data_IF_638684441341
#
_entry.id   IF_638684441341
#
_cell.length_a   1.000
_cell.length_b   1.000
_cell.length_c   1.000
_cell.angle_alpha   90.00
_cell.angle_beta   90.00
_cell.angle_gamma   90.00
#
_symmetry.space_group_name_H-M   'P 1'
#
loop_
_entity.id
_entity.type
_entity.pdbx_description
1 polymer ?
#
# COMPACT_ATOMS: atom_id res chain seq x y z
N UNK A 1 37.94 54.34 -62.93
CA UNK A 1 38.23 55.56 -61.36
C UNK A 1 36.69 55.08 -60.82
N UNK A 2 35.82 55.46 -61.65
CA UNK A 2 34.39 55.56 -60.51
C UNK A 2 33.83 53.89 -60.69
N UNK A 3 34.44 53.13 -61.96
CA UNK A 3 33.94 51.64 -62.02
C UNK A 3 34.47 50.92 -60.81
N UNK A 4 36.40 51.13 -60.80
CA UNK A 4 37.20 50.65 -59.54
C UNK A 4 36.61 50.62 -58.31
N UNK A 5 35.82 51.60 -58.25
CA UNK A 5 35.10 52.44 -56.81
C UNK A 5 34.06 51.23 -56.02
N UNK A 6 33.55 51.23 -57.48
CA UNK A 6 32.06 50.39 -57.08
C UNK A 6 32.80 48.77 -56.83
N UNK A 7 33.84 48.62 -57.73
CA UNK A 7 33.71 47.02 -57.37
C UNK A 7 34.22 46.81 -56.22
N UNK A 8 35.12 47.84 -55.45
CA UNK A 8 36.03 47.70 -53.81
C UNK A 8 34.72 47.84 -52.80
N UNK A 9 33.78 48.78 -53.16
CA UNK A 9 32.32 48.93 -52.18
C UNK A 9 32.18 47.33 -52.26
N UNK A 10 31.71 47.03 -53.41
CA UNK A 10 30.54 45.26 -53.39
C UNK A 10 31.23 44.68 -52.75
N UNK A 11 32.81 44.24 -52.83
CA UNK A 11 34.04 43.45 -51.94
C UNK A 11 34.13 43.61 -51.09
N UNK A 12 33.69 44.79 -50.12
CA UNK A 12 33.60 45.25 -48.87
C UNK A 12 31.97 44.50 -48.04
N UNK A 13 31.05 45.07 -48.95
CA UNK A 13 29.80 44.33 -48.98
C UNK A 13 29.74 42.90 -48.38
N UNK A 14 29.88 42.20 -49.63
CA UNK A 14 30.33 40.55 -49.64
C UNK A 14 31.40 40.20 -48.38
N UNK A 15 32.12 40.54 -48.09
CA UNK A 15 33.04 40.06 -46.76
C UNK A 15 32.20 40.61 -45.90
N UNK A 16 31.35 41.28 -45.30
CA UNK A 16 30.05 41.88 -44.18
C UNK A 16 29.19 40.88 -44.43
N UNK A 17 28.71 40.74 -45.58
CA UNK A 17 27.57 39.68 -45.47
C UNK A 17 28.33 37.75 -45.11
N UNK A 18 29.41 37.55 -45.67
CA UNK A 18 30.05 36.18 -45.42
C UNK A 18 30.31 36.91 -43.52
N UNK A 19 30.69 37.34 -43.14
CA UNK A 19 31.09 37.28 -41.80
C UNK A 19 30.11 37.77 -40.90
N UNK A 20 28.70 38.22 -41.57
CA UNK A 20 27.18 38.39 -40.88
C UNK A 20 27.13 36.83 -40.71
N UNK A 21 26.86 36.78 -41.97
CA UNK A 21 26.33 34.69 -42.22
C UNK A 21 27.25 33.76 -41.30
N UNK A 22 28.39 34.11 -41.01
CA UNK A 22 29.05 32.76 -40.53
C UNK A 22 28.80 33.00 -38.33
N UNK A 23 28.28 34.17 -38.34
CA UNK A 23 27.56 34.94 -37.29
C UNK A 23 26.40 33.96 -36.85
N UNK A 24 25.54 34.03 -37.90
CA UNK A 24 24.23 33.91 -37.85
C UNK A 24 24.23 32.18 -37.98
N UNK A 25 24.90 31.76 -38.41
CA UNK A 25 25.41 29.62 -38.47
C UNK A 25 26.20 29.70 -37.21
N UNK A 26 26.57 30.51 -36.35
CA UNK A 26 26.96 30.15 -35.31
C UNK A 26 25.70 30.05 -33.76
N UNK A 27 25.22 30.94 -34.24
CA UNK A 27 23.84 31.58 -33.31
C UNK A 27 23.10 30.60 -33.54
N UNK A 28 22.95 30.39 -34.70
CA UNK A 28 21.59 28.84 -35.01
C UNK A 28 22.42 27.15 -34.34
N UNK A 29 23.51 26.88 -34.52
CA UNK A 29 24.17 25.95 -34.05
C UNK A 29 23.83 25.85 -32.45
N UNK A 30 24.18 27.31 -31.67
CA UNK A 30 23.80 27.66 -30.37
C UNK A 30 22.55 27.43 -29.96
N UNK A 31 21.76 27.80 -30.61
CA UNK A 31 20.34 27.70 -30.40
C UNK A 31 19.83 26.62 -30.30
N UNK A 32 20.33 25.67 -31.51
CA UNK A 32 19.92 24.10 -31.77
C UNK A 32 20.07 23.02 -30.52
N UNK A 33 21.69 23.12 -30.12
CA UNK A 33 22.36 22.77 -28.95
C UNK A 33 21.49 23.18 -27.50
N UNK A 34 20.80 24.34 -27.32
CA UNK A 34 20.56 24.89 -26.06
C UNK A 34 18.46 24.08 -26.37
N UNK A 35 17.98 23.55 -27.76
CA UNK A 35 17.06 23.61 -27.70
C UNK A 35 17.46 21.67 -27.29
N UNK A 36 18.22 21.08 -28.18
CA UNK A 36 18.23 19.60 -27.70
C UNK A 36 18.30 19.65 -26.15
N UNK A 37 19.25 20.37 -25.21
CA UNK A 37 19.30 20.41 -23.85
C UNK A 37 17.68 20.91 -23.08
N UNK A 38 17.19 21.49 -23.67
CA UNK A 38 15.90 21.61 -22.65
C UNK A 38 14.29 21.33 -23.29
N UNK A 39 14.76 20.38 -24.44
CA UNK A 39 13.55 19.65 -25.42
C UNK A 39 13.78 18.22 -23.88
N UNK A 40 15.49 17.51 -23.75
CA UNK A 40 15.59 16.47 -22.93
C UNK A 40 14.88 16.95 -21.55
N UNK A 41 15.58 17.60 -20.87
CA UNK A 41 14.60 18.83 -19.76
C UNK A 41 13.51 18.59 -19.21
N UNK A 42 12.99 18.89 -20.48
CA UNK A 42 11.31 19.07 -20.33
C UNK A 42 10.39 17.81 -20.21
N UNK A 43 11.22 17.02 -21.34
CA UNK A 43 11.07 15.51 -20.94
C UNK A 43 10.98 14.95 -19.29
N UNK A 44 12.13 14.87 -19.57
CA UNK A 44 12.36 14.75 -17.57
C UNK A 44 11.29 14.91 -16.59
N UNK A 45 11.18 15.92 -16.75
CA UNK A 45 10.12 16.99 -15.99
C UNK A 45 9.00 16.12 -15.92
N UNK A 46 8.49 16.16 -17.07
CA UNK A 46 6.62 15.73 -17.36
C UNK A 46 6.90 14.04 -17.44
N UNK A 47 8.11 13.44 -17.37
CA UNK A 47 8.60 12.37 -17.26
C UNK A 47 8.17 12.09 -15.49
N UNK A 48 8.80 12.79 -14.85
CA UNK A 48 8.87 12.62 -13.37
C UNK A 48 7.16 13.35 -12.76
N UNK A 49 6.67 14.53 -13.37
CA UNK A 49 5.41 14.75 -12.88
C UNK A 49 4.40 13.82 -13.24
N UNK A 50 4.41 12.89 -14.21
CA UNK A 50 3.45 11.63 -14.61
C UNK A 50 3.30 10.73 -13.71
N UNK A 51 4.91 9.95 -13.10
CA UNK A 51 5.25 9.10 -12.17
C UNK A 51 4.16 9.94 -10.87
N UNK A 52 4.55 11.18 -10.16
CA UNK A 52 4.43 11.57 -8.81
C UNK A 52 2.81 11.81 -8.96
N UNK A 53 1.86 12.26 -9.89
CA UNK A 53 0.40 11.94 -10.78
C UNK A 53 -0.18 10.37 -10.30
N UNK A 54 0.50 9.45 -10.62
CA UNK A 54 0.55 8.11 -10.68
C UNK A 54 0.22 7.21 -9.57
N UNK A 55 1.34 7.58 -8.71
CA UNK A 55 1.66 7.56 -7.25
C UNK A 55 0.53 7.88 -6.61
N UNK A 56 0.34 9.48 -6.63
CA UNK A 56 -0.49 10.24 -5.48
C UNK A 56 -1.90 9.61 -5.71
N UNK A 57 -2.34 9.36 -7.42
CA UNK A 57 -3.57 8.31 -7.28
C UNK A 57 -3.61 7.06 -6.86
N UNK A 58 -2.67 6.19 -6.72
CA UNK A 58 -2.40 4.99 -6.12
C UNK A 58 -2.49 4.84 -4.55
N UNK A 59 -2.00 6.08 -3.80
CA UNK A 59 -1.85 6.04 -2.42
C UNK A 59 -3.59 6.58 -2.14
N UNK A 60 -4.15 7.20 -2.84
CA UNK A 60 -5.97 7.81 -2.44
C UNK A 60 -6.40 6.41 -2.91
N UNK A 61 -6.55 5.46 -3.90
CA UNK A 61 -7.01 4.55 -4.18
C UNK A 61 -6.72 3.22 -2.62
N UNK A 62 -5.14 3.28 -1.85
CA UNK A 62 -5.08 2.46 -1.04
C UNK A 62 -5.47 3.16 0.44
N UNK A 63 -5.84 4.19 0.41
CA UNK A 63 -6.26 5.08 1.88
C UNK A 63 -8.20 4.58 1.41
N UNK A 64 -8.08 4.84 0.72
CA UNK A 64 -9.66 4.31 0.90
C UNK A 64 -10.11 2.54 0.98
N UNK A 65 -9.11 1.91 0.26
CA UNK A 65 -9.40 0.75 0.70
C UNK A 65 -9.21 0.42 1.82
N UNK A 66 -7.85 0.55 2.62
CA UNK A 66 -7.69 0.80 3.78
C UNK A 66 -8.96 1.28 4.89
N UNK A 67 -9.29 2.43 4.87
CA UNK A 67 -10.72 2.87 5.28
C UNK A 67 -11.87 2.21 5.34
N UNK A 68 -11.92 1.34 4.24
CA UNK A 68 -12.96 0.21 3.78
C UNK A 68 -13.02 -0.76 4.85
N UNK A 69 -11.54 -1.15 4.86
CA UNK A 69 -11.20 -2.70 5.40
C UNK A 69 -11.10 -2.39 7.07
N UNK A 70 -10.54 -0.93 7.77
CA UNK A 70 -11.15 -0.69 8.72
C UNK A 70 -12.50 -0.61 9.13
N UNK A 71 -13.45 -0.46 8.52
CA UNK A 71 -14.75 -0.31 8.58
C UNK A 71 -15.05 -1.90 8.90
N UNK A 72 -15.00 -2.55 8.21
CA UNK A 72 -15.23 -4.06 7.81
C UNK A 72 -14.87 -4.58 8.99
N UNK A 73 -13.44 -4.70 9.58
CA UNK A 73 -12.75 -4.79 10.75
C UNK A 73 -13.70 -4.70 12.37
N UNK A 74 -13.92 -3.27 12.25
CA UNK A 74 -14.73 -2.87 13.27
C UNK A 74 -16.48 -3.32 13.19
N UNK A 75 -16.88 -3.67 11.80
CA UNK A 75 -18.16 -4.32 12.12
C UNK A 75 -17.73 -6.08 12.67
N UNK A 76 -17.35 -6.78 12.17
CA UNK A 76 -16.70 -7.71 12.21
C UNK A 76 -16.33 -7.95 13.95
N UNK A 77 -15.69 -7.18 14.41
CA UNK A 77 -15.81 -7.16 15.71
C UNK A 77 -16.45 -7.17 16.66
N UNK A 78 -17.20 -5.97 16.31
CA UNK A 78 -18.50 -5.98 17.05
C UNK A 78 -19.59 -7.06 16.91
N UNK A 79 -19.87 -7.58 16.01
CA UNK A 79 -20.56 -8.85 15.67
C UNK A 79 -19.82 -9.85 16.50
N UNK A 80 -18.41 -10.05 16.28
CA UNK A 80 -17.95 -11.18 17.11
C UNK A 80 -18.35 -10.89 18.91
N UNK A 81 -17.90 -9.43 19.46
CA UNK A 81 -18.06 -9.50 20.79
C UNK A 81 -19.70 -9.59 20.69
N UNK A 82 -20.81 -9.19 20.00
CA UNK A 82 -22.25 -9.79 20.41
C UNK A 82 -22.56 -11.09 19.97
N UNK A 83 -21.65 -11.78 19.54
CA UNK A 83 -22.25 -13.28 19.28
C UNK A 83 -21.10 -14.07 20.83
N UNK A 84 -20.46 -13.50 21.41
CA UNK A 84 -19.60 -14.06 22.66
C UNK A 84 -19.83 -13.68 23.77
N UNK A 85 -21.01 -12.57 23.31
CA UNK A 85 -21.33 -11.88 25.23
C UNK A 85 -22.63 -12.49 25.01
N UNK A 86 -23.47 -13.70 23.87
CA UNK A 86 -24.62 -14.39 24.07
C UNK A 86 -24.82 -15.58 24.23
N UNK A 87 -23.79 -16.26 23.89
CA UNK A 87 -23.68 -17.75 24.32
C UNK A 87 -22.39 -18.15 24.89
N UNK A 88 -22.92 -18.52 26.28
CA UNK A 88 -22.25 -19.48 27.78
C UNK A 88 -23.01 -20.93 27.57
N UNK A 89 -23.11 -21.17 26.49
CA UNK A 89 -24.19 -22.18 26.16
C UNK A 89 -23.30 -23.72 25.95
N UNK A 90 -22.67 -24.58 26.72
CA UNK A 90 -21.67 -25.46 26.50
C UNK A 90 -22.90 -26.55 26.11
N UNK A 91 -22.42 -27.36 24.98
CA UNK A 91 -23.60 -28.87 24.76
C UNK A 91 -24.02 -29.41 26.19
N UNK A 92 -25.27 -29.97 25.82
CA UNK A 92 -26.05 -30.47 27.15
C UNK A 92 -25.17 -31.99 27.43
N UNK A 93 -24.34 -32.73 26.11
CA UNK A 93 -23.24 -33.67 27.13
C UNK A 93 -22.03 -33.19 27.43
N UNK A 94 -21.69 -32.41 27.28
CA UNK A 94 -20.12 -31.82 27.94
C UNK A 94 -20.56 -31.15 29.02
N UNK A 95 -21.31 -30.64 29.40
CA UNK A 95 -21.93 -29.92 30.54
C UNK A 95 -21.84 -31.46 31.80
N UNK A 96 -22.61 -31.84 31.01
CA UNK A 96 -22.77 -33.71 31.95
C UNK A 96 -21.88 -34.19 31.94
N UNK A 97 -20.55 -34.25 31.16
CA UNK A 97 -19.42 -34.73 31.22
C UNK A 97 -18.44 -34.18 32.30
N UNK A 98 -18.51 -32.82 32.33
CA UNK A 98 -17.65 -31.89 33.33
C UNK A 98 -18.25 -31.88 34.63
N UNK A 99 -19.42 -31.55 34.68
CA UNK A 99 -20.78 -32.33 35.74
C UNK A 99 -19.66 -33.51 36.74
N UNK A 100 -20.02 -34.80 35.76
CA UNK A 100 -19.22 -35.86 36.22
C UNK A 100 -18.15 -36.56 36.80
N UNK A 101 -17.45 -35.23 36.04
CA UNK A 101 -16.01 -34.62 36.38
C UNK A 101 -15.05 -33.97 37.87
N UNK A 102 -16.86 -33.40 38.36
CA UNK A 102 -15.93 -32.55 39.23
C UNK A 102 -16.31 -31.21 39.13
N UNK A 103 -16.54 -30.86 37.82
CA UNK A 103 -16.41 -29.44 37.67
C UNK A 103 -17.42 -28.56 37.68
N UNK A 104 -18.20 -28.33 39.24
CA UNK A 104 -19.44 -27.68 38.99
C UNK A 104 -19.81 -26.58 39.19
N UNK A 105 -18.86 -25.47 38.93
CA UNK A 105 -18.71 -23.95 38.47
C UNK A 105 -18.35 -23.68 37.62
N UNK A 106 -19.37 -23.27 36.74
CA UNK A 106 -18.67 -22.63 35.58
C UNK A 106 -17.87 -21.38 35.23
N UNK A 107 -17.87 -20.48 36.34
CA UNK A 107 -17.47 -18.80 36.83
C UNK A 107 -15.74 -18.56 36.84
N UNK A 108 -14.91 -19.96 37.14
CA UNK A 108 -13.84 -20.29 36.55
C UNK A 108 -13.02 -21.62 36.27
N UNK A 109 -12.68 -21.62 35.58
CA UNK A 109 -11.73 -23.28 34.55
C UNK A 109 -10.62 -23.11 35.01
N UNK A 110 -10.15 -23.74 35.95
CA UNK A 110 -8.56 -23.30 36.26
C UNK A 110 -8.01 -24.46 35.13
N UNK A 111 -6.87 -23.69 34.26
CA UNK A 111 -6.80 -24.85 32.73
C UNK A 111 -6.16 -26.56 33.50
N UNK A 112 -5.36 -26.18 34.81
CA UNK A 112 -4.77 -27.41 35.49
C UNK A 112 -5.41 -28.74 35.87
N UNK A 113 -6.73 -28.21 36.20
CA UNK A 113 -7.32 -28.81 37.00
C UNK A 113 -8.38 -29.78 35.58
N UNK A 114 -8.78 -29.09 34.53
CA UNK A 114 -9.35 -29.26 33.35
C UNK A 114 -8.73 -30.68 32.84
N UNK A 115 -7.31 -30.44 32.72
CA UNK A 115 -6.38 -30.92 31.59
C UNK A 115 -6.43 -32.27 32.67
N UNK A 116 -6.20 -32.01 33.78
CA UNK A 116 -6.54 -33.46 34.83
C UNK A 116 -7.80 -34.14 34.60
N UNK A 117 -8.64 -33.16 34.57
CA UNK A 117 -10.51 -34.20 34.30
C UNK A 117 -9.96 -34.58 32.88
N UNK A 118 -9.68 -34.31 32.35
CA UNK A 118 -9.30 -34.88 30.78
C UNK A 118 -8.58 -35.99 30.09
N UNK A 119 -7.76 -36.10 30.99
CA UNK A 119 -6.84 -37.19 30.91
C UNK A 119 -7.15 -38.48 30.82
N UNK A 120 -8.53 -38.99 30.73
CA UNK A 120 -9.19 -40.42 30.67
C UNK A 120 -9.33 -40.47 29.32
N UNK A 121 -9.82 -39.11 28.59
CA UNK A 121 -10.20 -39.28 27.49
C UNK A 121 -9.38 -39.45 25.91
N UNK A 122 -9.41 -39.56 24.85
CA UNK A 122 -8.80 -39.97 23.76
C UNK A 122 -8.24 -38.87 23.20
N UNK A 123 -6.76 -38.57 22.52
CA UNK A 123 -6.39 -37.37 22.19
C UNK A 123 -7.58 -36.25 21.75
N UNK A 124 -7.92 -36.79 20.72
CA UNK A 124 -9.23 -36.16 20.11
C UNK A 124 -10.08 -35.66 20.59
N UNK A 125 -11.19 -36.32 21.61
CA UNK A 125 -11.70 -36.36 22.43
C UNK A 125 -11.38 -34.89 23.30
N UNK A 126 -10.12 -35.03 24.01
CA UNK A 126 -9.69 -33.65 24.99
C UNK A 126 -9.87 -32.02 24.13
N UNK A 127 -9.08 -32.53 22.32
CA UNK A 127 -9.33 -31.22 21.53
C UNK A 127 -10.30 -30.76 21.74
N UNK A 128 -11.70 -31.88 21.13
CA UNK A 128 -12.83 -31.37 20.92
C UNK A 128 -13.42 -30.70 21.81
N UNK A 129 -13.34 -31.08 23.34
CA UNK A 129 -13.91 -30.57 24.64
C UNK A 129 -12.92 -29.39 24.63
N UNK A 130 -11.79 -29.18 24.69
CA UNK A 130 -11.00 -27.60 24.86
C UNK A 130 -11.35 -26.71 23.77
N UNK A 131 -11.79 -27.28 22.47
CA UNK A 131 -12.34 -26.24 21.44
C UNK A 131 -13.34 -25.69 21.40
N UNK A 132 -14.50 -26.74 22.44
CA UNK A 132 -15.67 -26.15 22.71
C UNK A 132 -15.69 -25.39 23.86
N UNK A 133 -15.01 -24.98 25.05
CA UNK A 133 -15.14 -24.42 26.09
C UNK A 133 -14.02 -22.71 25.85
N UNK A 134 -12.81 -23.54 24.69
CA UNK A 134 -12.80 -21.93 24.42
C UNK A 134 -14.08 -21.00 23.39
N UNK A 135 -14.61 -21.80 22.51
CA UNK A 135 -15.67 -21.43 22.12
C UNK A 135 -16.98 -20.66 22.91
N UNK A 136 -16.98 -21.24 23.67
CA UNK A 136 -17.74 -21.14 24.88
C UNK A 136 -17.33 -19.55 25.71
N UNK A 137 -16.22 -19.27 25.60
CA UNK A 137 -15.34 -18.43 26.54
C UNK A 137 -15.29 -18.99 28.05
N UNK A 138 -15.18 -20.00 27.96
CA UNK A 138 -14.88 -20.24 29.39
C UNK A 138 -13.20 -20.91 29.73
N UNK A 139 -12.42 -20.56 28.63
CA UNK A 139 -11.32 -20.70 28.60
C UNK A 139 -10.41 -19.29 28.12
N UNK A 140 -10.03 -18.43 28.84
CA UNK A 140 -9.02 -17.37 28.46
C UNK A 140 -7.67 -17.60 28.10
N UNK A 141 -7.42 -16.88 26.68
CA UNK A 141 -6.09 -17.03 26.37
C UNK A 141 -4.95 -16.95 26.98
#
# INVERSE_FOLDING_TARGET
METDNILASLGESIERLTTAAGLLERTVTWLEQRDQIAGGAVEKMTAAVEGQSESLQRECELRLKLEAAEQQIAELRAQSSRSTAARQTLPASTTQLLAKQGISTVDSIQAGALDAALTGLSLEQRIAVKAQLLRAGMLTQ
#
